data_IF_427610127299
#
_entry.id   IF_427610127299
#
_cell.length_a   1.000
_cell.length_b   1.000
_cell.length_c   1.000
_cell.angle_alpha   90.00
_cell.angle_beta   90.00
_cell.angle_gamma   90.00
#
_symmetry.space_group_name_H-M   'P 1'
#
loop_
_entity.id
_entity.type
_entity.pdbx_description
1 polymer ?
#
# COMPACT_ATOMS: atom_id res chain seq x y z
N UNK A 1 -43.47 -47.04 -46.37
CA UNK A 1 -42.44 -47.06 -46.16
C UNK A 1 -42.47 -45.37 -46.48
N UNK A 2 -41.68 -44.79 -44.98
CA UNK A 2 -40.74 -43.28 -44.84
C UNK A 2 -42.13 -42.49 -45.42
N UNK A 3 -42.72 -41.46 -44.20
CA UNK A 3 -42.86 -40.11 -44.51
C UNK A 3 -42.84 -39.55 -43.05
N UNK A 4 -41.52 -38.91 -42.47
CA UNK A 4 -41.38 -38.32 -41.43
C UNK A 4 -40.04 -37.81 -41.34
N UNK A 5 -38.97 -37.09 -42.35
CA UNK A 5 -38.16 -36.61 -42.47
C UNK A 5 -37.93 -35.13 -42.25
N UNK A 6 -39.43 -34.66 -41.84
CA UNK A 6 -39.23 -32.89 -42.28
C UNK A 6 -39.39 -32.81 -40.83
N UNK A 7 -39.57 -32.83 -39.93
CA UNK A 7 -39.34 -32.05 -38.22
C UNK A 7 -38.18 -32.30 -37.84
N UNK A 8 -37.48 -31.18 -38.25
CA UNK A 8 -36.26 -31.30 -37.41
C UNK A 8 -36.24 -30.09 -36.53
N UNK A 9 -36.36 -30.14 -35.02
CA UNK A 9 -36.98 -29.86 -34.17
C UNK A 9 -36.48 -28.09 -34.31
N UNK A 10 -37.20 -27.07 -34.50
CA UNK A 10 -37.15 -25.69 -34.21
C UNK A 10 -36.37 -25.38 -32.96
N UNK A 11 -36.08 -26.01 -31.85
CA UNK A 11 -35.52 -25.93 -30.70
C UNK A 11 -34.40 -26.05 -31.24
N UNK A 12 -33.66 -26.71 -31.79
CA UNK A 12 -32.23 -26.92 -31.98
C UNK A 12 -31.85 -25.58 -32.93
N UNK A 13 -32.32 -25.22 -33.77
CA UNK A 13 -32.36 -23.83 -34.61
C UNK A 13 -32.24 -22.71 -33.44
N UNK A 14 -33.29 -22.66 -32.53
CA UNK A 14 -33.27 -21.64 -31.50
C UNK A 14 -31.87 -21.88 -30.54
N UNK A 15 -31.28 -22.96 -30.15
CA UNK A 15 -30.05 -23.08 -29.38
C UNK A 15 -29.13 -22.98 -29.96
N UNK A 16 -28.81 -23.12 -31.30
CA UNK A 16 -27.92 -22.36 -32.22
C UNK A 16 -27.93 -21.43 -32.85
N UNK A 17 -28.88 -20.50 -32.54
CA UNK A 17 -28.74 -19.00 -32.53
C UNK A 17 -28.32 -18.01 -31.29
N UNK A 18 -28.55 -18.95 -30.22
CA UNK A 18 -28.59 -18.72 -28.62
C UNK A 18 -26.82 -18.59 -28.39
N UNK A 19 -26.35 -20.16 -29.24
CA UNK A 19 -24.93 -20.27 -29.30
C UNK A 19 -24.01 -18.94 -29.80
N UNK A 20 -24.68 -18.80 -31.09
CA UNK A 20 -24.02 -17.93 -32.02
C UNK A 20 -23.84 -16.93 -31.37
N UNK A 21 -24.86 -16.29 -30.76
CA UNK A 21 -25.02 -14.73 -29.96
C UNK A 21 -24.12 -14.60 -28.88
N UNK A 22 -24.11 -15.63 -28.05
CA UNK A 22 -22.63 -16.02 -26.53
C UNK A 22 -21.70 -16.23 -27.03
N UNK A 23 -20.87 -16.69 -28.26
CA UNK A 23 -20.11 -16.53 -28.97
C UNK A 23 -19.65 -15.46 -29.30
N UNK A 24 -20.83 -14.56 -29.94
CA UNK A 24 -20.22 -13.62 -30.75
C UNK A 24 -19.92 -12.10 -29.07
N UNK A 25 -20.47 -12.78 -28.63
CA UNK A 25 -20.73 -11.60 -26.75
C UNK A 25 -19.47 -11.55 -26.60
N UNK A 26 -18.84 -13.45 -26.19
CA UNK A 26 -17.40 -13.25 -25.42
C UNK A 26 -15.98 -13.22 -26.34
N UNK A 27 -16.53 -13.27 -27.91
CA UNK A 27 -15.37 -12.47 -28.94
C UNK A 27 -15.47 -10.69 -28.58
N UNK A 28 -16.53 -10.45 -28.77
CA UNK A 28 -16.37 -8.49 -28.28
C UNK A 28 -15.25 -8.35 -26.59
N UNK A 29 -15.88 -9.38 -25.84
CA UNK A 29 -15.37 -9.28 -24.29
C UNK A 29 -13.73 -9.66 -24.74
N UNK A 30 -13.40 -10.80 -25.62
CA UNK A 30 -12.29 -10.97 -25.29
C UNK A 30 -11.38 -9.90 -26.03
N UNK A 31 -11.86 -9.16 -27.40
CA UNK A 31 -11.21 -8.33 -27.67
C UNK A 31 -11.23 -6.68 -27.23
N UNK A 32 -11.89 -6.68 -26.07
CA UNK A 32 -12.18 -5.29 -25.15
C UNK A 32 -11.14 -5.78 -24.14
N UNK A 33 -11.01 -6.95 -23.96
CA UNK A 33 -9.89 -7.50 -22.50
C UNK A 33 -8.36 -6.82 -22.74
N UNK A 34 -8.44 -7.44 -24.11
CA UNK A 34 -6.52 -7.87 -25.13
C UNK A 34 -6.40 -6.36 -24.95
N UNK A 35 -7.24 -5.09 -25.57
CA UNK A 35 -7.23 -3.73 -25.85
C UNK A 35 -7.00 -3.26 -24.22
N UNK A 36 -7.61 -3.10 -23.01
CA UNK A 36 -6.98 -3.22 -21.94
C UNK A 36 -6.11 -3.67 -21.17
N UNK A 37 -5.77 -4.69 -21.62
CA UNK A 37 -4.55 -5.23 -20.78
C UNK A 37 -3.34 -4.48 -22.03
N UNK A 38 -3.37 -4.29 -23.14
CA UNK A 38 -2.47 -3.74 -24.07
C UNK A 38 -2.10 -2.20 -23.31
N UNK A 39 -3.06 -1.52 -23.11
CA UNK A 39 -3.11 -0.05 -22.51
C UNK A 39 -2.44 -0.17 -20.90
N UNK A 40 -2.59 -1.11 -20.32
CA UNK A 40 -2.11 -1.19 -19.03
C UNK A 40 -0.74 -1.78 -19.11
N UNK A 41 -0.21 -2.27 -19.86
CA UNK A 41 1.28 -2.97 -20.12
C UNK A 41 1.83 -1.60 -20.44
N UNK A 42 1.59 -0.73 -21.18
CA UNK A 42 2.28 0.43 -21.55
C UNK A 42 1.97 1.42 -20.79
N UNK A 43 1.00 1.85 -19.50
CA UNK A 43 1.01 2.80 -18.73
C UNK A 43 1.84 1.95 -17.79
N UNK A 44 2.34 0.74 -17.30
CA UNK A 44 3.11 0.18 -16.56
C UNK A 44 4.41 0.39 -16.59
N UNK A 45 4.84 0.73 -18.34
CA UNK A 45 5.85 0.66 -18.52
C UNK A 45 6.71 1.92 -18.93
N UNK A 46 5.67 2.70 -18.67
CA UNK A 46 5.89 4.78 -18.51
C UNK A 46 6.03 5.05 -16.89
N UNK A 47 5.04 4.78 -15.95
CA UNK A 47 5.23 4.73 -14.87
C UNK A 47 6.76 3.64 -14.33
N UNK A 48 7.26 2.64 -14.47
CA UNK A 48 8.20 2.08 -13.54
C UNK A 48 9.61 3.12 -14.77
N UNK A 49 9.40 3.17 -15.82
CA UNK A 49 10.58 4.48 -16.23
C UNK A 49 10.41 5.46 -15.56
N UNK A 50 9.28 6.26 -15.19
CA UNK A 50 9.05 7.46 -14.51
C UNK A 50 9.92 7.16 -13.34
N UNK A 51 9.29 6.03 -12.67
CA UNK A 51 10.00 5.48 -10.99
C UNK A 51 11.85 5.56 -11.03
N UNK A 52 12.00 4.71 -12.12
CA UNK A 52 13.73 5.40 -12.43
C UNK A 52 14.23 6.26 -12.59
N UNK A 53 14.06 7.61 -13.02
CA UNK A 53 14.33 8.45 -13.27
C UNK A 53 14.24 9.40 -12.08
N UNK A 54 13.22 8.72 -11.18
CA UNK A 54 12.77 9.61 -9.97
C UNK A 54 14.49 9.13 -9.14
N UNK A 55 13.97 7.51 -9.11
CA UNK A 55 15.34 7.55 -8.02
C UNK A 55 16.69 7.73 -8.83
N UNK A 56 16.80 7.84 -9.71
CA UNK A 56 18.31 8.75 -10.14
C UNK A 56 18.77 9.96 -9.93
N UNK A 57 17.75 10.61 -9.37
CA UNK A 57 17.55 11.71 -9.46
C UNK A 57 18.04 11.94 -7.69
N UNK A 58 17.50 11.01 -6.90
CA UNK A 58 18.07 10.84 -5.40
C UNK A 58 19.13 10.38 -5.28
N UNK A 59 20.34 10.90 -5.31
CA UNK A 59 21.50 11.01 -4.67
C UNK A 59 21.44 11.25 -3.22
N UNK A 60 21.72 9.71 -2.59
CA UNK A 60 21.57 9.83 -1.11
C UNK A 60 23.08 10.99 -0.69
N UNK A 61 22.71 12.22 -0.13
CA UNK A 61 23.08 12.89 0.60
C UNK A 61 23.94 12.33 1.66
N UNK A 62 25.36 11.60 1.61
CA UNK A 62 26.19 10.86 2.60
C UNK A 62 26.12 12.25 3.68
N UNK A 63 25.68 12.56 4.42
CA UNK A 63 26.76 12.88 5.82
C UNK A 63 27.94 12.00 6.33
N UNK A 64 28.84 12.82 5.64
CA UNK A 64 30.68 12.38 6.70
C UNK A 64 30.36 13.24 7.85
N UNK A 65 29.91 12.21 8.82
CA UNK A 65 30.13 12.48 9.98
C UNK A 65 31.65 13.29 10.21
N UNK A 66 31.86 13.90 10.93
CA UNK A 66 33.46 14.07 12.15
C UNK A 66 34.05 12.99 12.88
N UNK A 67 35.47 13.05 13.06
CA UNK A 67 35.23 12.18 13.67
C UNK A 67 35.44 12.50 15.34
N UNK A 68 34.35 11.77 15.85
CA UNK A 68 34.28 11.97 17.09
C UNK A 68 35.44 11.38 18.11
N UNK A 69 36.16 12.79 18.78
CA UNK A 69 37.42 12.40 19.66
C UNK A 69 36.85 11.35 20.76
N UNK A 70 37.43 10.18 21.42
CA UNK A 70 37.50 9.36 22.13
C UNK A 70 37.69 9.89 23.77
N UNK A 71 36.49 10.47 24.51
CA UNK A 71 36.06 10.39 25.58
C UNK A 71 36.51 9.28 26.13
N UNK A 72 37.57 9.00 26.72
CA UNK A 72 37.80 7.91 27.96
C UNK A 72 36.75 7.91 28.79
N UNK A 73 36.03 6.84 29.51
CA UNK A 73 35.39 6.65 30.31
C UNK A 73 35.82 5.01 30.52
N UNK A 74 35.44 4.94 32.23
CA UNK A 74 36.35 3.85 32.81
C UNK A 74 35.29 2.83 32.70
N UNK A 75 35.69 1.50 32.17
CA UNK A 75 35.17 0.27 32.57
C UNK A 75 34.21 0.07 33.89
N UNK A 76 33.06 -0.44 34.18
CA UNK A 76 32.78 -1.28 34.78
C UNK A 76 31.19 -1.89 34.81
N UNK A 77 31.22 -3.10 34.39
CA UNK A 77 29.89 -4.43 34.40
C UNK A 77 29.19 -4.30 33.61
N UNK A 78 29.51 -5.52 32.66
CA UNK A 78 27.95 -6.22 31.79
C UNK A 78 27.17 -6.78 32.75
N UNK A 79 25.35 -6.36 32.90
CA UNK A 79 24.65 -7.15 32.97
C UNK A 79 23.91 -7.72 31.84
N UNK A 80 23.39 -8.44 31.26
CA UNK A 80 23.18 -9.18 30.15
C UNK A 80 21.23 -8.48 30.28
N UNK A 81 21.33 -8.12 29.08
CA UNK A 81 20.17 -7.29 28.52
C UNK A 81 18.85 -8.60 27.85
N UNK A 82 17.53 -9.03 28.40
CA UNK A 82 17.05 -9.45 28.00
C UNK A 82 15.95 -8.81 27.27
N UNK A 83 15.05 -8.57 26.37
CA UNK A 83 14.66 -8.01 24.94
C UNK A 83 13.18 -7.28 25.71
N UNK A 84 13.16 -6.45 26.18
CA UNK A 84 12.14 -4.95 25.96
C UNK A 84 12.52 -3.90 25.42
N UNK A 85 12.85 -3.94 24.23
CA UNK A 85 13.34 -2.37 23.38
C UNK A 85 11.92 -2.34 23.19
N UNK A 86 11.31 -0.59 24.08
CA UNK A 86 10.45 0.34 23.53
C UNK A 86 10.33 1.16 24.85
N UNK A 87 11.55 2.14 25.06
CA UNK A 87 11.22 3.46 25.61
C UNK A 87 12.33 4.15 25.52
N UNK A 88 13.27 4.84 24.79
CA UNK A 88 14.28 5.11 24.84
C UNK A 88 14.67 6.75 24.15
N UNK A 89 13.52 7.21 23.94
CA UNK A 89 13.46 8.16 23.19
C UNK A 89 12.09 9.01 23.42
N UNK A 90 11.85 9.37 24.75
CA UNK A 90 10.95 9.96 25.66
C UNK A 90 11.81 11.53 25.74
N UNK A 91 12.12 12.05 24.56
CA UNK A 91 12.60 13.21 24.42
C UNK A 91 11.37 14.29 24.71
N UNK A 92 11.05 15.19 26.14
CA UNK A 92 10.23 15.78 26.70
C UNK A 92 8.84 16.74 25.44
N UNK A 93 8.12 15.43 25.05
CA UNK A 93 6.90 15.46 24.32
C UNK A 93 6.04 16.39 25.02
N UNK A 94 5.63 17.40 24.22
CA UNK A 94 4.81 18.55 25.39
C UNK A 94 3.92 18.51 24.26
N UNK A 95 2.19 18.89 25.21
CA UNK A 95 1.25 19.54 24.18
C UNK A 95 1.01 20.98 24.22
N UNK A 96 1.10 21.35 22.95
CA UNK A 96 0.91 22.57 22.25
C UNK A 96 -0.10 23.49 23.21
N UNK A 97 -1.32 22.64 22.99
CA UNK A 97 -2.49 23.26 23.98
C UNK A 97 -2.43 23.40 25.36
N UNK A 98 -2.16 22.52 26.33
CA UNK A 98 -2.25 22.57 27.62
C UNK A 98 -1.06 22.39 28.32
N UNK A 99 -0.19 22.50 27.72
CA UNK A 99 1.94 21.64 28.57
C UNK A 99 1.88 20.87 28.77
N UNK A 100 1.00 19.91 28.87
CA UNK A 100 1.16 18.63 29.19
C UNK A 100 1.91 17.70 28.86
N UNK A 101 2.76 16.81 29.10
CA UNK A 101 3.97 16.27 29.10
C UNK A 101 3.83 15.07 29.21
N UNK A 102 5.22 14.31 28.59
CA UNK A 102 5.40 12.73 29.02
C UNK A 102 4.31 11.79 28.33
N UNK A 103 3.83 11.47 29.85
CA UNK A 103 3.11 9.83 29.23
C UNK A 103 1.87 10.37 28.84
N UNK A 104 0.98 11.84 29.20
CA UNK A 104 0.41 12.32 28.57
C UNK A 104 -0.26 12.64 27.33
N UNK A 105 0.99 12.26 26.85
CA UNK A 105 0.92 11.96 25.36
C UNK A 105 1.04 10.73 24.41
N UNK A 106 -0.04 10.39 24.00
CA UNK A 106 -0.04 8.82 23.04
C UNK A 106 -0.35 9.42 21.71
N UNK A 107 1.14 8.41 20.74
CA UNK A 107 0.37 8.41 19.62
C UNK A 107 -0.90 7.12 18.87
N UNK A 108 -1.74 8.07 18.00
CA UNK A 108 -2.95 6.97 17.63
C UNK A 108 -2.22 7.65 15.93
N UNK A 109 -3.21 6.61 15.39
CA UNK A 109 -3.26 6.41 14.07
C UNK A 109 -4.73 7.31 13.54
N UNK A 110 -3.93 8.36 12.94
CA UNK A 110 -4.46 9.13 11.81
C UNK A 110 -5.08 8.54 10.51
N UNK A 111 -6.46 8.30 10.53
CA UNK A 111 -7.59 7.15 9.64
C UNK A 111 -7.98 8.25 8.80
N UNK A 112 -7.64 9.78 8.48
CA UNK A 112 -7.37 10.78 7.10
C UNK A 112 -6.22 10.23 6.48
N UNK A 113 -5.31 10.22 7.10
CA UNK A 113 -3.79 9.94 6.23
C UNK A 113 -3.09 8.62 5.94
N UNK A 114 -3.61 8.29 4.91
CA UNK A 114 -2.96 6.80 4.58
C UNK A 114 -1.82 7.00 3.99
N UNK A 115 -0.88 6.56 4.44
CA UNK A 115 0.37 5.89 4.12
C UNK A 115 0.70 5.01 2.73
N UNK A 116 -0.16 4.31 2.74
CA UNK A 116 0.06 2.80 1.50
C UNK A 116 -1.49 1.97 1.99
N UNK A 117 -2.02 1.52 1.02
CA UNK A 117 -3.24 0.52 0.56
C UNK A 117 -3.13 -0.48 0.59
N UNK A 118 -1.77 -1.51 -0.11
CA UNK A 118 -1.04 -2.97 -0.31
C UNK A 118 -0.57 -3.19 0.91
N UNK A 119 -0.15 -4.10 1.43
CA UNK A 119 -1.40 -5.59 0.94
C UNK A 119 -2.48 -5.07 2.73
N UNK A 120 -2.41 -3.89 3.30
CA UNK A 120 -3.13 -3.43 4.51
C UNK A 120 -3.10 -1.93 4.40
N UNK A 121 -4.08 -1.80 4.54
CA UNK A 121 -4.22 0.18 5.03
C UNK A 121 -3.12 0.06 6.15
N UNK A 122 -1.94 1.11 5.98
CA UNK A 122 -0.96 1.90 6.73
C UNK A 122 -1.85 3.55 7.11
N UNK A 123 -2.60 3.59 8.06
CA UNK A 123 -2.34 5.26 8.38
C UNK A 123 -0.93 5.84 9.23
N UNK A 124 -0.65 6.97 8.95
CA UNK A 124 -0.01 7.91 9.62
C UNK A 124 -0.04 8.15 11.19
N UNK A 125 0.84 8.19 12.01
CA UNK A 125 0.78 8.44 13.37
C UNK A 125 0.75 9.87 13.78
N UNK A 126 -0.34 10.33 14.49
CA UNK A 126 -0.85 11.47 15.17
C UNK A 126 -0.23 11.87 16.81
N UNK A 127 -0.11 12.44 17.18
CA UNK A 127 -0.68 12.79 18.68
C UNK A 127 -1.19 13.22 19.27
N UNK A 128 -1.86 12.43 20.56
CA UNK A 128 -2.81 13.20 21.27
C UNK A 128 -3.13 13.51 22.62
N UNK A 129 -2.69 14.66 23.30
CA UNK A 129 -2.79 14.91 24.49
C UNK A 129 -4.40 14.13 25.24
N UNK A 130 -3.96 13.28 25.79
CA UNK A 130 -5.01 12.55 26.89
C UNK A 130 -5.91 13.60 27.63
N UNK A 131 -4.74 14.54 28.22
CA UNK A 131 -5.88 15.91 29.03
C UNK A 131 -6.39 16.56 28.76
N UNK A 132 -6.69 17.41 27.50
CA UNK A 132 -6.72 17.85 26.63
C UNK A 132 -7.43 17.39 25.29
N UNK A 133 -7.33 16.30 25.34
CA UNK A 133 -7.85 15.79 23.63
C UNK A 133 -7.45 16.70 22.64
N UNK A 134 -6.63 17.38 22.81
CA UNK A 134 -5.95 18.09 21.21
C UNK A 134 -4.99 16.88 20.57
N UNK A 135 -5.21 17.15 19.28
CA UNK A 135 -4.41 16.34 18.58
C UNK A 135 -3.16 17.33 17.05
N UNK A 136 -2.18 16.69 17.51
CA UNK A 136 -1.24 17.52 16.65
C UNK A 136 0.38 16.32 16.15
#
# INVERSE_FOLDING_TARGET
MYNNLDDLPQEYDEELNQLETQISELFELLEKSEIQISLLKDENFELKAQIQKLQQQSKPVQFKTPPVETIKVPKEDVVTVSPSDTNIRQNKRKCPNCGATGFSIKEVDDKTRIITYVPRRIYMKKKVCTKCRFEF
#
